data_IF_828432914301
#
_entry.id   IF_828432914301
#
_cell.length_a   1.000
_cell.length_b   1.000
_cell.length_c   1.000
_cell.angle_alpha   90.00
_cell.angle_beta   90.00
_cell.angle_gamma   90.00
#
_symmetry.space_group_name_H-M   'P 1'
#
loop_
_entity.id
_entity.type
_entity.pdbx_description
1 polymer ?
#
# COMPACT_ATOMS: atom_id res chain seq x y z
N UNK A 1 -3.40 -47.53 21.29
CA UNK A 1 -2.77 -47.72 19.84
C UNK A 1 -1.53 -46.95 20.22
N UNK A 2 -0.54 -47.61 19.73
CA UNK A 2 1.14 -47.19 19.92
C UNK A 2 1.42 -46.36 18.81
N UNK A 3 2.20 -45.31 18.10
CA UNK A 3 1.98 -44.55 16.83
C UNK A 3 3.56 -45.10 16.70
N UNK A 4 3.27 -45.60 15.25
CA UNK A 4 4.63 -45.87 14.72
C UNK A 4 5.95 -44.87 15.34
N UNK A 5 6.84 -45.87 15.04
CA UNK A 5 8.44 -45.43 15.65
C UNK A 5 8.79 -44.15 13.90
N UNK A 6 8.87 -43.42 14.52
CA UNK A 6 9.31 -41.80 13.45
C UNK A 6 10.23 -42.48 13.06
N UNK A 7 9.92 -42.58 11.57
CA UNK A 7 11.42 -42.65 10.21
C UNK A 7 12.54 -42.35 10.55
N UNK A 8 13.69 -42.42 11.02
CA UNK A 8 14.78 -41.97 11.10
C UNK A 8 14.92 -40.46 10.16
N UNK A 9 15.10 -39.29 10.55
CA UNK A 9 15.76 -38.17 9.28
C UNK A 9 16.63 -38.71 8.46
N UNK A 10 16.59 -38.19 7.18
CA UNK A 10 18.15 -38.36 6.54
C UNK A 10 18.91 -37.57 6.93
N UNK A 11 20.09 -38.11 7.36
CA UNK A 11 21.05 -36.80 7.84
C UNK A 11 21.32 -36.54 6.47
N UNK A 12 21.13 -35.34 5.73
CA UNK A 12 21.61 -34.63 4.62
C UNK A 12 23.38 -34.26 5.29
N UNK A 13 24.10 -35.13 4.67
CA UNK A 13 25.71 -34.70 5.12
C UNK A 13 25.91 -33.31 3.70
N UNK A 14 25.76 -32.09 4.71
CA UNK A 14 26.48 -30.89 4.27
C UNK A 14 27.50 -30.93 3.32
N UNK A 15 27.94 -31.74 2.14
CA UNK A 15 29.15 -31.64 1.45
C UNK A 15 29.48 -30.14 1.29
N UNK A 16 30.60 -29.54 2.06
CA UNK A 16 31.04 -28.25 2.59
C UNK A 16 31.15 -27.40 0.93
N UNK A 17 30.06 -26.84 0.22
CA UNK A 17 29.75 -26.36 -0.85
C UNK A 17 29.77 -24.98 -0.29
N UNK A 18 30.74 -24.05 -0.86
CA UNK A 18 30.29 -22.71 -0.98
C UNK A 18 29.27 -22.05 -1.30
N UNK A 19 28.10 -21.89 -0.79
CA UNK A 19 26.66 -21.64 -1.24
C UNK A 19 26.38 -20.53 -0.81
N UNK A 20 26.70 -19.69 -1.93
CA UNK A 20 26.33 -17.95 -2.31
C UNK A 20 25.10 -17.87 -1.43
N UNK A 21 25.26 -17.35 -0.42
CA UNK A 21 23.62 -17.33 0.36
C UNK A 21 22.98 -16.24 -0.65
N UNK A 22 21.70 -15.94 -0.99
CA UNK A 22 21.07 -14.26 -1.07
C UNK A 22 20.53 -13.82 -0.60
N UNK A 23 20.46 -12.60 0.07
CA UNK A 23 19.04 -11.82 0.17
C UNK A 23 17.65 -11.89 -0.38
N UNK A 24 16.54 -12.34 -0.11
CA UNK A 24 15.57 -11.81 -0.94
C UNK A 24 14.50 -11.14 -0.17
N UNK A 25 13.66 -10.41 -0.78
CA UNK A 25 12.76 -9.75 0.11
C UNK A 25 11.14 -11.12 -0.28
N UNK A 26 11.05 -11.14 0.71
CA UNK A 26 9.73 -12.16 1.22
C UNK A 26 8.87 -11.69 2.43
N UNK A 27 7.17 -12.31 2.39
CA UNK A 27 6.16 -11.85 2.96
C UNK A 27 5.51 -10.78 2.93
N UNK A 28 6.51 -9.85 1.78
CA UNK A 28 5.97 -8.39 1.20
C UNK A 28 4.19 -8.36 0.57
N UNK A 29 3.83 -9.21 -0.42
CA UNK A 29 3.11 -9.60 -1.52
C UNK A 29 1.96 -10.68 -0.35
N UNK A 30 0.53 -10.48 -1.28
CA UNK A 30 -0.29 -11.31 0.14
C UNK A 30 -0.24 -13.01 -0.38
N UNK A 31 -0.83 -13.34 0.59
CA UNK A 31 -0.96 -14.83 0.78
C UNK A 31 -1.63 -15.53 -0.11
N UNK A 32 -2.86 -15.07 -0.87
CA UNK A 32 -3.18 -14.97 -1.93
C UNK A 32 -2.71 -15.38 -3.13
N UNK A 33 -1.49 -14.59 -3.38
CA UNK A 33 -0.58 -14.31 -4.44
C UNK A 33 0.33 -15.13 -4.66
N UNK A 34 1.04 -15.33 -2.96
CA UNK A 34 2.90 -15.92 -3.19
C UNK A 34 2.62 -16.04 -1.96
N UNK A 35 2.92 -17.55 -1.89
CA UNK A 35 3.38 -18.27 -0.69
C UNK A 35 4.96 -17.95 -0.50
N UNK A 36 4.54 -17.96 1.14
CA UNK A 36 5.64 -17.56 1.67
C UNK A 36 7.16 -18.39 1.37
N UNK A 37 8.15 -18.57 1.30
CA UNK A 37 9.04 -19.09 1.36
C UNK A 37 9.54 -19.78 2.85
N UNK A 38 9.21 -20.82 2.91
CA UNK A 38 9.34 -21.57 4.84
C UNK A 38 11.14 -21.76 5.17
N UNK A 39 11.89 -20.92 4.36
CA UNK A 39 13.61 -20.80 4.74
C UNK A 39 13.83 -19.99 5.98
N UNK A 40 15.15 -19.69 6.39
CA UNK A 40 15.23 -18.94 7.52
C UNK A 40 14.95 -17.64 7.28
N UNK A 41 14.67 -16.64 8.04
CA UNK A 41 14.10 -15.82 7.79
C UNK A 41 14.46 -14.45 8.47
N UNK A 42 15.56 -13.12 8.00
CA UNK A 42 15.67 -12.40 9.38
C UNK A 42 14.50 -10.88 9.13
N UNK A 43 14.37 -10.24 10.11
CA UNK A 43 13.07 -9.30 10.11
C UNK A 43 14.12 -7.73 9.70
N UNK A 44 13.57 -7.52 9.22
CA UNK A 44 14.64 -5.88 8.71
C UNK A 44 13.67 -4.83 9.22
N UNK A 45 13.98 -3.55 9.93
CA UNK A 45 13.13 -1.95 9.97
C UNK A 45 12.56 -1.86 8.36
N UNK A 46 11.22 -1.64 8.51
CA UNK A 46 10.60 -1.20 7.83
C UNK A 46 10.72 0.27 6.63
N UNK A 47 12.22 0.72 6.10
CA UNK A 47 12.85 1.68 5.61
C UNK A 47 13.85 1.76 4.82
N UNK A 48 13.78 2.74 3.72
CA UNK A 48 14.57 2.14 2.62
C UNK A 48 16.43 2.44 2.75
N UNK A 49 16.68 3.42 4.04
CA UNK A 49 17.98 3.70 4.54
C UNK A 49 18.59 2.63 4.93
N UNK A 50 17.64 2.09 5.89
CA UNK A 50 17.93 0.55 6.64
C UNK A 50 18.95 -0.61 5.46
N UNK A 51 17.94 -0.76 4.69
CA UNK A 51 18.46 -1.55 3.55
C UNK A 51 19.51 -1.17 2.63
N UNK A 52 19.64 0.47 2.67
CA UNK A 52 21.74 1.05 1.97
C UNK A 52 22.59 0.37 2.84
N UNK A 53 22.03 1.15 4.52
CA UNK A 53 23.01 -0.20 5.07
C UNK A 53 23.47 -0.46 5.16
N UNK A 54 22.40 -1.96 5.30
CA UNK A 54 22.61 -3.08 5.16
C UNK A 54 23.41 -3.47 3.88
N UNK A 55 23.21 -2.61 2.81
CA UNK A 55 23.99 -3.29 0.98
C UNK A 55 25.23 -2.81 1.35
N UNK A 56 25.25 -1.52 2.32
CA UNK A 56 26.91 -0.80 2.36
C UNK A 56 27.77 -1.44 3.26
N UNK A 57 26.88 -2.32 4.50
CA UNK A 57 28.09 -2.75 5.75
C UNK A 57 27.77 -4.11 5.36
N UNK A 58 26.97 -5.06 4.73
CA UNK A 58 27.11 -6.40 4.71
C UNK A 58 27.99 -6.90 3.86
N UNK A 59 28.40 -5.96 3.15
CA UNK A 59 30.07 -6.46 2.38
C UNK A 59 31.11 -6.66 3.30
N UNK A 60 31.20 -5.90 4.18
CA UNK A 60 32.39 -5.65 4.99
C UNK A 60 33.12 -6.68 5.85
N UNK A 61 31.87 -7.33 6.96
CA UNK A 61 32.78 -8.17 8.13
C UNK A 61 31.66 -9.21 8.58
N UNK A 62 30.71 -9.09 9.22
CA UNK A 62 29.74 -10.10 9.89
C UNK A 62 29.21 -11.19 9.08
N UNK A 63 29.12 -11.37 7.79
CA UNK A 63 28.44 -12.31 7.29
C UNK A 63 29.34 -12.82 6.00
N UNK A 64 30.33 -13.12 6.23
CA UNK A 64 31.06 -13.68 4.64
C UNK A 64 30.26 -14.70 4.20
N UNK A 65 30.04 -14.70 2.54
CA UNK A 65 29.13 -15.27 1.67
C UNK A 65 27.96 -15.42 1.51
N UNK A 66 26.97 -13.75 1.97
CA UNK A 66 25.61 -13.29 1.94
C UNK A 66 26.33 -12.40 0.63
N UNK A 67 25.88 -12.55 -0.26
CA UNK A 67 25.45 -11.60 -1.90
C UNK A 67 23.63 -10.64 -1.19
N UNK A 68 24.10 -9.73 -1.11
CA UNK A 68 22.96 -8.37 -1.14
C UNK A 68 22.82 -7.76 -2.79
N UNK A 69 21.85 -8.16 -3.51
CA UNK A 69 21.09 -7.33 -3.92
C UNK A 69 21.16 -6.14 -4.60
N UNK A 70 22.15 -5.25 -5.44
CA UNK A 70 22.14 -3.96 -5.17
C UNK A 70 20.69 -3.37 -5.00
N UNK A 71 19.68 -3.70 -6.37
CA UNK A 71 18.43 -3.29 -6.07
C UNK A 71 17.27 -3.87 -5.04
N UNK A 72 17.88 -4.48 -4.05
CA UNK A 72 17.22 -5.00 -3.05
C UNK A 72 16.38 -3.85 -2.60
N UNK A 73 16.63 -2.30 -2.73
CA UNK A 73 15.48 -1.56 -1.68
C UNK A 73 14.58 -1.29 -2.91
N UNK A 74 14.69 -0.95 -3.62
CA UNK A 74 14.02 -0.92 -4.63
C UNK A 74 12.88 -1.95 -5.53
N UNK A 75 13.07 -3.42 -5.23
CA UNK A 75 12.66 -4.31 -5.02
C UNK A 75 11.56 -4.60 -4.07
N UNK A 76 11.92 -4.31 -2.69
CA UNK A 76 11.37 -4.17 -1.91
C UNK A 76 10.19 -3.07 -1.81
N UNK A 77 10.61 -1.87 -2.04
CA UNK A 77 9.24 -0.85 -2.67
C UNK A 77 8.40 -1.11 -3.53
N UNK A 78 8.86 -1.63 -4.65
CA UNK A 78 7.91 -2.48 -5.51
C UNK A 78 6.70 -3.14 -5.37
N UNK A 79 7.83 -4.13 -4.07
CA UNK A 79 6.53 -5.29 -3.72
C UNK A 79 5.61 -4.82 -2.89
N UNK A 80 6.03 -3.28 -2.00
CA UNK A 80 5.24 -2.45 -1.46
C UNK A 80 3.98 -2.47 -2.18
N UNK A 81 4.12 -1.67 -3.14
CA UNK A 81 3.52 -1.02 -3.98
C UNK A 81 2.38 -2.02 -4.89
N UNK A 82 3.14 -3.23 -5.14
CA UNK A 82 1.62 -4.40 -5.56
C UNK A 82 1.52 -4.80 -4.70
N UNK A 83 1.57 -5.04 -3.23
CA UNK A 83 0.64 -5.26 -2.39
C UNK A 83 -0.45 -3.87 -2.06
N UNK A 84 -0.25 -3.10 -2.18
CA UNK A 84 -1.44 -2.48 -2.09
C UNK A 84 -2.34 -2.49 -3.33
N UNK A 85 -2.24 -2.64 -4.70
CA UNK A 85 -2.76 -3.04 -5.54
C UNK A 85 -3.46 -4.49 -5.40
N UNK A 86 -3.08 -5.37 -4.69
CA UNK A 86 -3.74 -7.17 -4.67
C UNK A 86 -4.60 -6.67 -2.84
N UNK A 87 -4.62 -5.48 -2.26
CA UNK A 87 -5.61 -5.48 -1.26
C UNK A 87 -6.67 -4.93 -1.73
N UNK A 88 -6.51 -4.29 -2.98
CA UNK A 88 -7.79 -3.48 -3.37
C UNK A 88 -8.28 -4.63 -4.64
N UNK A 89 -7.23 -5.36 -4.53
CA UNK A 89 -8.13 -6.15 -6.46
C UNK A 89 -9.02 -7.21 -4.78
N UNK A 90 -8.31 -7.38 -3.51
CA UNK A 90 -9.05 -8.38 -2.55
C UNK A 90 -10.45 -7.70 -2.17
N UNK A 91 -10.40 -6.67 -1.76
CA UNK A 91 -11.58 -5.31 -0.78
C UNK A 91 -12.59 -5.43 -2.68
N UNK A 92 -12.17 -5.47 -3.64
CA UNK A 92 -13.10 -4.82 -5.12
C UNK A 92 -13.87 -6.49 -5.00
N UNK A 93 -12.67 -7.57 -5.12
CA UNK A 93 -13.74 -8.83 -4.83
C UNK A 93 -14.42 -9.18 -3.93
N UNK A 94 -14.07 -8.65 -2.66
CA UNK A 94 -15.32 -8.80 -1.43
C UNK A 94 -16.63 -7.95 -1.87
N UNK A 95 -16.36 -6.61 -2.69
CA UNK A 95 -17.31 -5.56 -2.58
C UNK A 95 -18.50 -7.02 -3.86
N UNK A 96 -18.07 -7.42 -5.00
CA UNK A 96 -18.62 -8.14 -5.68
C UNK A 96 -19.40 -9.19 -5.33
N UNK A 97 -18.74 -9.74 -4.74
CA UNK A 97 -19.47 -10.92 -4.13
C UNK A 97 -20.88 -10.63 -3.20
N UNK A 98 -20.41 -9.39 -2.41
CA UNK A 98 -21.81 -8.83 -1.81
C UNK A 98 -22.99 -8.82 -2.74
N UNK A 99 -22.38 -8.19 -4.11
CA UNK A 99 -23.52 -7.53 -4.99
C UNK A 99 -24.26 -9.01 -5.76
N UNK A 100 -23.71 -9.98 -5.67
CA UNK A 100 -24.01 -11.36 -6.26
C UNK A 100 -25.22 -11.47 -5.39
N UNK A 101 -25.12 -11.04 -4.46
CA UNK A 101 -25.86 -11.89 -3.03
C UNK A 101 -27.76 -11.65 -3.44
N UNK A 102 -28.70 -11.97 -3.01
CA UNK A 102 -29.46 -11.53 -3.25
C UNK A 102 -30.09 -10.22 -2.24
N UNK A 103 -30.87 -9.14 -2.69
CA UNK A 103 -31.34 -8.12 -1.88
C UNK A 103 -31.57 -8.19 -0.59
N UNK A 104 -32.27 -8.67 -0.28
CA UNK A 104 -32.55 -9.26 0.98
C UNK A 104 -31.55 -9.22 2.21
N UNK A 105 -30.95 -9.84 1.27
CA UNK A 105 -29.51 -10.22 2.56
C UNK A 105 -28.40 -9.04 2.10
N UNK A 106 -28.78 -8.03 1.42
CA UNK A 106 -27.94 -7.69 1.33
C UNK A 106 -27.60 -6.41 2.10
N UNK A 107 -27.18 -5.56 3.83
CA UNK A 107 -26.88 -5.20 4.39
C UNK A 107 -27.44 -3.89 3.69
N UNK A 108 -27.96 -2.79 4.04
CA UNK A 108 -29.06 -1.67 3.71
C UNK A 108 -28.08 -0.54 4.07
N UNK A 109 -26.75 -0.29 3.97
CA UNK A 109 -25.51 0.69 4.80
C UNK A 109 -26.11 1.52 3.86
N UNK A 110 -25.66 3.23 4.38
CA UNK A 110 -25.81 4.56 3.99
C UNK A 110 -24.08 4.46 3.74
N UNK A 111 -23.13 3.84 4.59
CA UNK A 111 -22.12 3.90 4.25
C UNK A 111 -20.99 3.30 3.28
N UNK A 112 -20.16 4.47 2.23
CA UNK A 112 -19.26 4.24 1.04
C UNK A 112 -18.06 3.55 1.78
N UNK A 113 -17.40 2.49 1.02
CA UNK A 113 -15.81 2.02 1.31
C UNK A 113 -15.10 2.59 0.62
N UNK A 114 -15.11 3.33 -0.24
CA UNK A 114 -14.82 4.40 -1.44
C UNK A 114 -15.81 5.67 -1.76
N UNK A 115 -15.43 6.23 -2.40
CA UNK A 115 -16.18 7.86 -3.27
C UNK A 115 -15.02 8.45 -3.53
N UNK A 116 -14.82 9.38 -4.86
CA UNK A 116 -14.57 10.42 -5.77
C UNK A 116 -15.02 11.95 -5.12
N UNK A 117 -14.28 12.56 -4.47
CA UNK A 117 -14.38 13.85 -3.59
C UNK A 117 -14.54 14.76 -5.01
N UNK A 118 -16.05 15.26 -4.54
CA UNK A 118 -16.15 16.59 -5.99
C UNK A 118 -15.29 17.33 -5.86
N UNK A 119 -15.46 18.53 -7.16
CA UNK A 119 -14.13 19.66 -7.06
C UNK A 119 -14.10 20.60 -6.46
N UNK A 120 -15.34 21.00 -5.59
CA UNK A 120 -15.87 21.66 -4.25
C UNK A 120 -15.24 21.10 -3.16
N UNK A 121 -15.28 19.99 -3.19
CA UNK A 121 -14.79 19.30 -1.64
C UNK A 121 -13.09 19.53 -1.94
N UNK A 122 -12.81 19.05 -2.92
CA UNK A 122 -11.16 18.95 -3.41
C UNK A 122 -10.86 20.16 -2.84
N UNK A 123 -10.99 21.87 -3.76
CA UNK A 123 -10.61 22.66 -3.69
C UNK A 123 -10.70 22.91 -2.12
N UNK A 124 -12.01 23.11 -1.33
CA UNK A 124 -12.14 23.17 0.44
C UNK A 124 -10.96 22.52 0.98
N UNK A 125 -10.79 21.06 0.53
CA UNK A 125 -9.37 20.49 1.64
C UNK A 125 -8.58 21.07 1.20
N UNK A 126 -8.09 21.92 0.06
CA UNK A 126 -7.07 22.15 -0.98
C UNK A 126 -6.82 24.40 -0.08
N UNK A 127 -7.71 24.45 0.59
CA UNK A 127 -8.01 25.96 1.04
C UNK A 127 -7.56 25.89 2.74
N UNK A 128 -8.82 25.07 3.08
CA UNK A 128 -8.87 24.93 4.47
C UNK A 128 -7.50 24.26 5.07
N UNK A 129 -7.12 23.06 4.50
CA UNK A 129 -5.70 21.78 4.97
C UNK A 129 -6.73 21.39 5.45
N UNK A 130 -8.07 21.19 5.41
CA UNK A 130 -8.75 19.99 6.37
C UNK A 130 -9.36 19.41 5.89
N UNK A 131 -9.61 17.95 6.75
CA UNK A 131 -10.27 17.09 6.43
C UNK A 131 -11.35 16.72 6.90
N UNK A 132 -13.14 17.17 6.37
CA UNK A 132 -14.13 17.37 6.83
C UNK A 132 -14.96 15.97 7.21
N UNK A 133 -14.25 14.71 6.99
CA UNK A 133 -14.94 13.54 6.46
C UNK A 133 -14.18 12.79 8.06
N UNK A 134 -15.07 12.57 8.96
CA UNK A 134 -14.27 12.27 10.49
C UNK A 134 -13.91 10.49 10.33
N UNK A 135 -14.84 9.65 9.78
CA UNK A 135 -14.44 7.99 9.01
C UNK A 135 -13.17 8.34 8.09
N UNK A 136 -13.24 9.15 7.20
CA UNK A 136 -11.72 9.11 6.29
C UNK A 136 -10.62 8.46 7.07
N UNK A 137 -9.79 7.35 6.53
CA UNK A 137 -8.48 6.85 6.26
C UNK A 137 -7.33 7.30 5.31
N UNK A 138 -7.84 7.23 3.89
CA UNK A 138 -6.92 7.93 3.37
C UNK A 138 -7.31 8.68 1.88
N UNK A 139 -6.90 9.66 1.66
CA UNK A 139 -6.82 10.13 0.19
C UNK A 139 -5.95 9.61 -0.74
N UNK A 140 -6.36 9.81 -2.09
CA UNK A 140 -5.59 9.02 -3.07
C UNK A 140 -5.86 9.99 -4.41
N UNK A 141 -4.67 10.91 -4.74
CA UNK A 141 -5.01 12.05 -5.30
C UNK A 141 -4.60 11.35 -7.04
N UNK A 142 -5.05 10.61 -7.51
CA UNK A 142 -4.69 9.93 -8.96
C UNK A 142 -5.04 11.08 -10.23
N UNK A 143 -4.36 11.33 -10.80
CA UNK A 143 -4.34 12.55 -12.24
C UNK A 143 -4.90 11.18 -13.23
N UNK A 144 -5.08 12.11 -14.08
CA UNK A 144 -5.51 11.27 -15.26
C UNK A 144 -4.68 10.68 -16.08
N UNK A 145 -4.08 9.26 -16.27
CA UNK A 145 -3.42 9.20 -16.96
C UNK A 145 -3.48 9.24 -19.01
N UNK A 146 -2.41 10.21 -19.04
CA UNK A 146 -1.92 10.31 -20.05
C UNK A 146 -1.82 9.63 -21.42
N UNK A 147 -2.44 9.20 -22.18
CA UNK A 147 -2.27 9.14 -23.65
C UNK A 147 -0.36 8.72 -24.09
N UNK A 148 0.28 7.91 -24.51
CA UNK A 148 1.55 7.68 -24.71
C UNK A 148 1.47 8.53 -25.98
N UNK A 149 2.27 9.25 -26.27
CA UNK A 149 2.61 10.33 -27.39
C UNK A 149 2.44 9.42 -28.82
N UNK A 150 3.36 8.25 -28.76
CA UNK A 150 3.66 7.32 -29.84
C UNK A 150 2.11 6.36 -30.30
N UNK A 151 2.28 5.82 -28.98
CA UNK A 151 0.83 4.70 -29.54
C UNK A 151 -0.89 5.37 -29.28
N UNK A 152 -0.70 6.39 -29.18
CA UNK A 152 -2.03 7.30 -28.62
C UNK A 152 -2.62 5.97 -27.62
N UNK A 153 -2.27 4.78 -27.04
CA UNK A 153 -3.69 4.36 -26.80
C UNK A 153 -2.32 4.65 -24.95
N UNK A 154 -3.91 4.29 -23.96
CA UNK A 154 -3.71 4.52 -22.72
C UNK A 154 -2.72 3.27 -21.81
N UNK A 155 -1.99 3.59 -21.04
CA UNK A 155 -1.09 2.50 -20.48
C UNK A 155 -1.76 1.39 -19.71
N UNK A 156 -0.88 0.71 -20.35
CA UNK A 156 -1.81 -0.91 -19.70
C UNK A 156 -1.43 -1.12 -18.57
N UNK A 157 -2.81 -1.31 -17.82
CA UNK A 157 -2.49 -2.01 -16.16
C UNK A 157 -1.63 -3.05 -16.08
N UNK A 158 -0.94 -3.13 -14.92
CA UNK A 158 0.01 -4.24 -14.49
C UNK A 158 0.25 -4.53 -13.17
N UNK A 159 0.46 -5.42 -12.73
CA UNK A 159 0.24 -5.93 -11.06
C UNK A 159 1.56 -7.30 -11.67
N UNK A 160 2.47 -7.44 -12.42
CA UNK A 160 3.67 -7.91 -11.89
C UNK A 160 4.58 -7.88 -10.96
N UNK A 161 4.52 -8.77 -10.15
CA UNK A 161 5.64 -9.04 -9.38
C UNK A 161 7.32 -8.65 -9.63
N UNK A 162 7.41 -9.32 -11.12
CA UNK A 162 8.65 -9.31 -11.35
C UNK A 162 9.19 -7.43 -11.72
N UNK A 163 9.64 -6.53 -11.62
CA UNK A 163 10.58 -5.41 -11.88
C UNK A 163 10.33 -5.17 -12.74
N UNK A 164 9.70 -4.03 -13.30
CA UNK A 164 8.74 -3.85 -14.50
C UNK A 164 10.47 -2.92 -15.16
N UNK A 165 11.07 -3.46 -15.91
CA UNK A 165 11.91 -2.16 -16.76
C UNK A 165 10.97 -0.89 -17.08
N UNK A 166 12.15 0.01 -16.53
CA UNK A 166 11.98 1.20 -17.05
C UNK A 166 11.81 1.60 -18.31
N UNK A 167 10.75 1.86 -19.51
CA UNK A 167 10.72 2.16 -21.10
C UNK A 167 11.81 2.34 -21.20
N UNK A 168 12.95 3.16 -22.23
CA UNK A 168 13.67 3.53 -22.03
C UNK A 168 13.36 5.29 -22.89
N UNK A 169 11.94 5.31 -23.72
CA UNK A 169 11.32 6.20 -23.58
C UNK A 169 10.55 7.24 -22.47
N UNK A 170 10.59 6.87 -21.61
CA UNK A 170 9.95 7.93 -20.25
C UNK A 170 10.93 8.31 -20.01
N UNK A 171 10.95 9.63 -20.38
CA UNK A 171 12.04 10.63 -19.38
C UNK A 171 12.53 11.00 -18.05
N UNK A 172 13.40 10.73 -17.92
CA UNK A 172 13.84 10.51 -16.62
C UNK A 172 12.88 11.47 -15.94
N UNK A 173 11.97 11.39 -14.65
CA UNK A 173 11.76 11.81 -13.91
C UNK A 173 12.43 13.12 -13.77
N UNK A 174 11.11 14.79 -14.05
CA UNK A 174 11.42 15.93 -13.54
C UNK A 174 11.82 16.06 -11.85
N UNK A 175 13.16 17.08 -11.30
CA UNK A 175 13.45 16.52 -10.37
C UNK A 175 12.63 17.13 -9.07
N UNK A 176 10.97 17.94 -9.41
CA UNK A 176 9.98 17.79 -8.82
C UNK A 176 9.63 16.74 -7.96
N UNK A 177 10.42 15.99 -6.93
CA UNK A 177 9.91 15.56 -6.01
C UNK A 177 8.61 15.92 -5.49
N UNK A 178 7.39 15.23 -6.19
CA UNK A 178 6.15 15.59 -5.40
C UNK A 178 5.98 14.53 -4.08
N UNK A 179 5.74 15.39 -3.13
CA UNK A 179 5.62 14.54 -1.56
C UNK A 179 4.80 13.10 -1.91
N UNK A 180 5.57 11.83 -1.33
CA UNK A 180 4.63 10.91 -1.11
C UNK A 180 3.14 10.57 -0.80
N UNK A 181 3.28 11.31 0.49
CA UNK A 181 2.20 11.60 1.13
C UNK A 181 2.09 12.82 2.08
N UNK A 182 1.31 13.28 2.25
CA UNK A 182 1.12 14.62 3.33
C UNK A 182 -0.24 14.10 4.43
N UNK A 183 -0.01 14.42 5.26
CA UNK A 183 -0.66 14.37 6.43
C UNK A 183 -1.83 15.39 6.76
N UNK A 184 -2.87 15.17 6.41
CA UNK A 184 -3.85 16.28 6.93
C UNK A 184 -4.62 16.30 8.19
N UNK A 185 -4.97 17.13 8.72
CA UNK A 185 -5.69 17.18 10.55
C UNK A 185 -7.45 16.29 10.05
N UNK A 186 -7.90 16.05 10.38
CA UNK A 186 -9.54 15.80 10.56
C UNK A 186 -10.60 16.63 11.55
N UNK A 187 -11.36 16.54 10.85
CA UNK A 187 -12.50 17.20 12.01
C UNK A 187 -12.60 16.23 12.86
N UNK A 188 -12.62 16.34 14.60
CA UNK A 188 -12.76 15.51 15.24
C UNK A 188 -14.51 15.14 15.36
N UNK A 189 -14.43 13.82 15.92
CA UNK A 189 -15.28 13.15 16.08
C UNK A 189 -16.13 14.54 17.39
N UNK A 190 -17.72 14.48 17.10
CA UNK A 190 -18.63 15.39 18.37
C UNK A 190 -18.58 14.84 19.45
N UNK A 191 -18.11 13.90 19.62
CA UNK A 191 -17.93 13.06 20.98
C UNK A 191 -16.37 12.71 21.53
N UNK A 192 -15.28 13.34 20.69
CA UNK A 192 -14.37 13.30 21.13
C UNK A 192 -13.85 14.62 21.70
N UNK A 193 -14.58 15.67 21.53
CA UNK A 193 -14.51 17.37 22.20
C UNK A 193 -14.41 16.97 23.24
N UNK A 194 -13.08 17.47 23.96
CA UNK A 194 -12.87 17.38 25.62
C UNK A 194 -12.64 16.40 25.99
N UNK A 195 -12.63 15.00 25.94
CA UNK A 195 -12.15 14.41 26.70
C UNK A 195 -10.28 13.76 26.95
N UNK A 196 -9.92 14.04 25.55
CA UNK A 196 -8.38 13.52 24.87
C UNK A 196 -7.43 15.02 24.67
N UNK A 197 -8.55 16.29 24.70
CA UNK A 197 -7.09 17.67 24.09
C UNK A 197 -6.73 17.64 24.60
N UNK A 198 -5.25 17.45 24.40
CA UNK A 198 -3.83 17.63 24.65
C UNK A 198 -3.28 16.84 25.18
N UNK A 199 -3.87 15.16 24.98
CA UNK A 199 -2.94 13.94 25.60
C UNK A 199 -2.53 13.42 24.18
N UNK A 200 -3.75 13.51 23.41
CA UNK A 200 -3.01 11.99 21.76
C UNK A 200 -3.22 13.64 20.82
N UNK A 201 -2.12 13.29 20.08
CA UNK A 201 -1.67 14.02 18.62
C UNK A 201 -3.71 14.34 17.82
N UNK A 202 -3.52 15.42 17.30
CA UNK A 202 -4.82 15.31 16.37
C UNK A 202 -5.00 14.43 15.71
N UNK A 203 -6.07 13.66 15.47
CA UNK A 203 -6.33 13.12 14.30
C UNK A 203 -5.74 13.47 12.96
N UNK A 204 -5.08 12.93 12.13
CA UNK A 204 -4.62 12.98 10.66
C UNK A 204 -5.09 11.67 9.86
N UNK A 205 -5.22 11.78 8.83
CA UNK A 205 -5.70 11.23 7.69
C UNK A 205 -4.44 11.68 6.46
N UNK A 206 -3.82 10.56 6.09
CA UNK A 206 -2.53 10.54 5.08
C UNK A 206 -3.63 11.14 3.77
N UNK A 207 -2.36 12.06 3.09
CA UNK A 207 -2.94 12.89 1.50
C UNK A 207 -1.94 11.98 0.70
N UNK A 208 -2.05 10.46 0.03
CA UNK A 208 -1.38 10.11 -1.23
C UNK A 208 -1.19 11.09 -2.65
N UNK A 209 -0.15 11.24 -2.90
CA UNK A 209 0.23 11.68 -4.24
C UNK A 209 -0.14 10.37 -4.95
N UNK A 210 -0.46 10.17 -6.40
CA UNK A 210 -1.04 8.89 -7.17
C UNK A 210 0.52 8.90 -7.93
N UNK A 211 0.87 9.70 -8.49
CA UNK A 211 2.09 9.80 -9.09
C UNK A 211 3.45 9.45 -8.34
N UNK A 212 3.82 9.97 -7.01
CA UNK A 212 4.94 9.66 -6.17
C UNK A 212 4.90 8.32 -5.94
N UNK A 213 3.38 8.10 -5.32
CA UNK A 213 3.28 6.46 -4.98
C UNK A 213 2.99 5.45 -5.80
N UNK A 214 3.04 5.77 -6.82
CA UNK A 214 3.42 4.65 -8.40
C UNK A 214 3.71 5.23 -9.38
N UNK A 215 5.71 4.99 -9.27
CA UNK A 215 5.95 6.04 -9.99
C UNK A 215 5.85 5.40 -11.58
N UNK A 216 5.56 3.91 -12.11
CA UNK A 216 5.61 3.11 -13.07
C UNK A 216 4.16 3.62 -13.95
N UNK A 217 3.93 3.96 -14.60
CA UNK A 217 2.17 4.49 -15.16
C UNK A 217 1.53 3.11 -15.31
N UNK A 218 1.84 1.49 -15.54
CA UNK A 218 1.39 0.48 -16.20
C UNK A 218 0.95 0.49 -14.32
N UNK A 219 1.71 0.88 -13.49
CA UNK A 219 0.78 0.55 -12.10
C UNK A 219 -0.03 1.78 -11.38
N UNK A 220 0.09 2.93 -11.70
CA UNK A 220 -1.16 3.70 -11.66
C UNK A 220 -2.04 3.39 -13.02
N UNK A 221 -1.95 2.79 -14.03
CA UNK A 221 -3.18 2.53 -14.56
C UNK A 221 -4.26 1.06 -13.35
N UNK A 222 -3.24 0.36 -13.32
CA UNK A 222 -4.04 -1.02 -12.12
C UNK A 222 -4.58 -0.31 -11.20
N UNK A 223 -3.90 0.66 -10.74
CA UNK A 223 -4.60 1.44 -9.33
C UNK A 223 -5.77 2.21 -9.73
N UNK A 224 -5.77 3.04 -10.75
CA UNK A 224 -6.74 3.92 -11.24
C UNK A 224 -8.08 2.99 -11.81
N UNK A 225 -7.66 1.61 -12.28
CA UNK A 225 -8.81 0.52 -12.86
C UNK A 225 -9.21 -0.03 -11.81
N UNK A 226 -8.37 -0.67 -10.47
CA UNK A 226 -9.03 -1.07 -9.66
C UNK A 226 -9.88 0.64 -8.38
N UNK A 227 -9.43 1.35 -8.32
CA UNK A 227 -9.88 2.65 -7.62
C UNK A 227 -11.62 2.96 -7.96
N UNK A 228 -11.75 2.72 -10.00
CA UNK A 228 -12.49 3.09 -10.60
C UNK A 228 -13.67 1.93 -10.36
N UNK A 229 -13.23 0.51 -10.62
CA UNK A 229 -14.18 -0.81 -10.29
C UNK A 229 -14.51 -0.78 -9.18
N UNK A 230 -14.01 -0.42 -7.85
CA UNK A 230 -14.80 -0.46 -6.72
C UNK A 230 -15.68 0.81 -6.67
N UNK A 231 -15.39 1.97 -7.25
CA UNK A 231 -16.69 2.98 -7.09
C UNK A 231 -17.94 2.56 -8.20
N UNK A 232 -17.56 1.23 -8.88
CA UNK A 232 -18.70 0.79 -10.05
C UNK A 232 -19.30 0.29 -9.06
N UNK A 233 -18.79 -0.64 -7.75
CA UNK A 233 -19.61 -1.82 -7.54
C UNK A 233 -20.52 -0.66 -6.20
N UNK A 234 -19.71 0.27 -5.07
CA UNK A 234 -20.25 1.54 -4.80
C UNK A 234 -21.42 2.10 -5.80
N UNK A 235 -21.54 2.37 -6.61
CA UNK A 235 -22.63 2.78 -8.07
C UNK A 235 -23.89 1.44 -7.73
N UNK A 236 -23.54 0.52 -8.09
CA UNK A 236 -24.28 -0.59 -8.38
C UNK A 236 -24.99 -1.35 -7.24
N UNK A 237 -24.60 -1.32 -5.71
CA UNK A 237 -25.17 -1.31 -4.51
C UNK A 237 -26.05 -0.62 -4.22
N UNK A 238 -26.11 1.15 -4.78
CA UNK A 238 -27.25 1.85 -4.68
C UNK A 238 -27.97 2.15 -5.39
N UNK A 239 -29.23 1.74 -5.68
CA UNK A 239 -30.39 1.14 -6.46
C UNK A 239 -30.71 3.13 -6.50
N UNK A 240 -30.26 3.80 -5.93
CA UNK A 240 -30.54 5.45 -5.96
C UNK A 240 -30.62 6.59 -7.35
N UNK A 241 -31.65 6.95 -6.95
CA UNK A 241 -32.18 7.60 -8.76
C UNK A 241 -30.40 8.22 -8.77
N UNK A 242 -31.01 8.08 -10.46
CA UNK A 242 -29.56 9.24 -11.10
C UNK A 242 -29.47 10.69 -10.74
N UNK A 243 -29.42 11.04 -9.56
CA UNK A 243 -29.47 12.33 -9.41
C UNK A 243 -28.38 12.02 -10.17
N UNK A 244 -28.52 13.62 -11.38
CA UNK A 244 -27.45 13.97 -12.26
C UNK A 244 -27.09 14.84 -11.42
N UNK A 245 -26.23 14.99 -10.17
CA UNK A 245 -25.64 15.81 -8.95
C UNK A 245 -24.23 16.14 -10.54
N UNK A 246 -24.29 17.12 -11.23
CA UNK A 246 -23.55 17.41 -12.38
C UNK A 246 -22.17 18.09 -11.72
N UNK A 247 -21.91 17.63 -10.67
CA UNK A 247 -20.55 18.29 -9.74
C UNK A 247 -19.67 17.54 -10.10
N UNK A 248 -18.83 18.45 -10.87
CA UNK A 248 -18.01 17.15 -12.16
C UNK A 248 -16.90 17.47 -10.84
N UNK A 249 -17.00 15.23 -10.94
CA UNK A 249 -16.10 15.01 -9.97
C UNK A 249 -14.47 15.39 -10.01
N UNK A 250 -13.76 15.32 -9.10
CA UNK A 250 -12.03 15.30 -8.84
C UNK A 250 -11.40 13.97 -9.24
N UNK A 251 -10.18 14.43 -9.24
CA UNK A 251 -8.75 13.31 -9.37
C UNK A 251 -8.98 13.07 -8.02
N UNK A 252 -9.22 12.91 -6.64
CA UNK A 252 -9.14 12.48 -5.69
C UNK A 252 -10.04 11.49 -5.48
N UNK A 253 -9.57 10.43 -4.59
CA UNK A 253 -10.57 9.50 -4.25
C UNK A 253 -9.95 9.25 -2.79
N UNK A 254 -11.48 9.05 -1.73
CA UNK A 254 -11.76 9.17 -0.47
C UNK A 254 -12.10 7.66 -0.22
N UNK A 255 -10.94 7.22 0.79
CA UNK A 255 -11.50 5.90 1.35
C UNK A 255 -11.95 5.81 3.00
N UNK A 256 -13.09 5.73 2.83
CA UNK A 256 -13.24 5.59 4.50
C UNK A 256 -13.60 4.70 4.94
N UNK A 257 -14.25 4.24 6.62
CA UNK A 257 -14.28 3.62 7.27
C UNK A 257 -14.96 3.87 8.46
N UNK A 258 -15.52 3.35 8.80
CA UNK A 258 -16.65 2.60 9.88
C UNK A 258 -17.28 1.54 10.47
N UNK A 259 -18.22 2.10 11.07
CA UNK A 259 -19.03 0.51 11.64
C UNK A 259 -19.38 -0.06 10.42
N UNK A 260 -20.57 0.71 9.21
CA UNK A 260 -20.98 0.11 8.71
C UNK A 260 -20.25 -0.11 7.17
N UNK A 261 -19.26 0.24 6.82
CA UNK A 261 -18.51 0.04 5.57
C UNK A 261 -17.57 -1.20 6.43
N UNK A 262 -17.30 -1.31 6.99
CA UNK A 262 -16.44 -2.89 7.90
C UNK A 262 -17.24 -4.21 7.28
N UNK A 263 -18.35 -3.97 7.71
CA UNK A 263 -19.72 -4.95 7.62
C UNK A 263 -19.62 -5.52 6.03
N UNK A 264 -19.63 -4.13 5.17
CA UNK A 264 -19.03 -4.67 3.64
C UNK A 264 -17.84 -4.89 3.02
N UNK A 265 -17.09 -4.03 3.73
CA UNK A 265 -15.46 -4.30 3.32
C UNK A 265 -14.68 -3.51 3.83
N UNK A 266 -13.48 -4.36 4.37
CA UNK A 266 -12.72 -3.72 5.32
C UNK A 266 -11.74 -3.12 4.28
N UNK A 267 -11.63 -1.99 4.31
CA UNK A 267 -10.39 -0.99 4.12
C UNK A 267 -8.78 -1.01 4.74
N UNK A 268 -9.11 -1.40 6.13
CA UNK A 268 -7.85 -1.35 7.25
C UNK A 268 -6.70 -2.15 6.15
N UNK A 269 -6.80 -3.26 5.90
CA UNK A 269 -5.94 -3.86 4.78
C UNK A 269 -5.06 -3.02 4.13
N UNK A 270 -6.01 -2.33 3.17
CA UNK A 270 -5.33 -1.10 2.21
C UNK A 270 -4.87 0.29 2.85
N UNK A 271 -5.47 0.08 3.70
CA UNK A 271 -4.68 1.30 4.82
C UNK A 271 -3.03 1.06 5.16
N UNK A 272 -2.97 -0.12 5.86
CA UNK A 272 -1.86 -0.50 6.29
C UNK A 272 -0.97 -0.57 4.86
N UNK A 273 -1.20 -1.43 4.16
CA UNK A 273 -0.65 -1.57 3.06
C UNK A 273 -0.08 -0.43 2.58
N UNK A 274 -1.04 1.20 2.31
CA UNK A 274 -0.32 2.16 2.01
C UNK A 274 0.48 2.68 3.04
N UNK A 275 0.21 2.51 4.42
CA UNK A 275 0.98 3.08 5.60
C UNK A 275 2.37 2.45 5.28
N UNK A 276 2.65 1.27 4.96
CA UNK A 276 3.99 0.62 5.00
C UNK A 276 4.92 1.18 3.71
N UNK A 277 3.99 1.62 2.57
CA UNK A 277 5.12 2.35 1.31
C UNK A 277 5.33 3.70 1.80
N UNK A 278 4.54 4.29 2.80
CA UNK A 278 4.44 5.65 4.01
C UNK A 278 5.82 5.47 4.24
N UNK A 279 5.68 4.55 5.43
CA UNK A 279 6.94 4.21 6.16
C UNK A 279 8.49 3.54 5.69
N UNK A 280 8.29 2.86 4.25
CA UNK A 280 9.85 2.79 3.88
C UNK A 280 10.31 3.60 3.02
N UNK A 281 9.40 4.45 2.36
CA UNK A 281 10.06 5.75 1.45
C UNK A 281 9.85 7.04 2.14
N UNK A 282 9.32 7.13 3.41
CA UNK A 282 9.39 8.43 3.97
C UNK A 282 10.25 8.29 5.27
N UNK A 283 11.13 7.81 5.06
CA UNK A 283 12.20 7.84 6.27
C UNK A 283 13.52 8.62 6.38
N UNK A 284 13.26 9.46 6.12
CA UNK A 284 14.54 10.36 6.22
C UNK A 284 14.72 11.51 7.53
N UNK A 285 13.82 11.65 8.36
CA UNK A 285 13.80 11.67 9.69
C UNK A 285 14.79 11.17 10.58
N UNK A 286 14.46 9.71 10.59
CA UNK A 286 14.38 8.91 11.81
C UNK A 286 15.88 7.69 11.16
N UNK A 287 16.41 7.84 10.62
CA UNK A 287 17.92 7.54 10.52
C UNK A 287 18.81 8.57 10.96
N UNK A 288 18.71 9.39 11.51
CA UNK A 288 19.72 10.12 11.66
C UNK A 288 19.30 9.92 13.88
N UNK A 289 18.46 9.31 14.31
CA UNK A 289 18.55 9.37 15.27
C UNK A 289 18.70 7.78 16.06
N UNK A 290 18.55 6.74 14.88
CA UNK A 290 18.88 5.59 14.66
C UNK A 290 20.10 4.95 14.39
N UNK A 291 21.31 5.88 14.13
CA UNK A 291 22.88 5.61 13.91
C UNK A 291 23.49 5.49 14.85
N UNK A 292 22.85 6.08 15.92
CA UNK A 292 23.78 6.06 17.87
C UNK A 292 23.27 4.82 18.54
N UNK A 293 21.97 4.16 17.96
CA UNK A 293 21.49 2.95 19.03
C UNK A 293 21.75 1.64 17.82
N UNK A 294 23.15 1.26 18.09
CA UNK A 294 23.30 -0.45 17.89
C UNK A 294 22.21 -0.96 17.66
N UNK A 295 21.65 -1.79 16.64
CA UNK A 295 21.05 -3.08 16.65
C UNK A 295 21.48 -4.36 17.31
N UNK A 296 20.97 -4.20 18.79
CA UNK A 296 20.43 -5.61 19.72
C UNK A 296 20.20 -6.56 19.50
N UNK A 297 21.34 -7.48 18.76
CA UNK A 297 20.65 -9.60 18.52
C UNK A 297 20.41 -9.63 20.04
N UNK A 298 19.21 -10.17 20.69
CA UNK A 298 18.87 -11.25 21.36
C UNK A 298 19.20 -12.78 20.84
N UNK A 299 20.27 -12.99 20.89
CA UNK A 299 20.00 -14.67 20.31
C UNK A 299 19.03 -15.37 21.85
N UNK A 300 17.93 -15.61 20.86
CA UNK A 300 16.98 -16.64 21.80
C UNK A 300 17.70 -18.18 21.04
#
# INVERSE_FOLDING_TARGET
>A
MRLPPSLPRPKWVRKGSDTKQTLVPDGLQHPKFTARKSDKSNYLLCNRASVAILTEYGGSKRRAGTNIYPLLADHIAHLLRLRVLQELELLADKLQTLLNKPKQLQPKLNSRVIRRLTRAEWNNLRTEGIVPYPNAIAIIVLPPLRKDPITKQPPKPSMSAAPLVPDPATPKPRPFSLPLCTMHPVVPYPWARGQCEGILPAAQVPLYNGVALFPLPSQRAALHALLTRLLGFERASRHEVNARDDTRASHAFLLTSDVESVLRGDVAAVAIALWRVKMFEDAEEDVASQSTLGWEHSRR
#
